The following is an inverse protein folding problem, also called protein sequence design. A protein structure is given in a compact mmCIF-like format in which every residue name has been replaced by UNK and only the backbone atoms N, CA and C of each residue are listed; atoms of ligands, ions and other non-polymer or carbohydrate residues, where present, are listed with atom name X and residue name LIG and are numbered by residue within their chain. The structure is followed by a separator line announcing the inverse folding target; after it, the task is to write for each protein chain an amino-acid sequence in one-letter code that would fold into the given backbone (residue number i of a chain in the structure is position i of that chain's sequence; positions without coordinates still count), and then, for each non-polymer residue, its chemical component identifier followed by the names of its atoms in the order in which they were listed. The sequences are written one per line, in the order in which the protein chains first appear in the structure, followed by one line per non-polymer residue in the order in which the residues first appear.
data_IF_055907251656
#
_entry.id   IF_055907251656
#
_cell.length_a   1.000
_cell.length_b   1.000
_cell.length_c   1.000
_cell.angle_alpha   90.00
_cell.angle_beta   90.00
_cell.angle_gamma   90.00
#
_symmetry.space_group_name_H-M   'P 1'
#
loop_
_entity.id
_entity.type
_entity.pdbx_description
1 polymer ?
#
# COMPACT_ATOMS: atom_id res chain seq x y z
N UNK A 1 -1.85 -13.12 8.22
CA UNK A 1 -2.21 -14.04 7.25
C UNK A 1 -3.13 -13.09 6.17
N UNK A 2 -3.37 -11.71 6.47
CA UNK A 2 -4.53 -11.14 5.51
C UNK A 2 -2.73 -10.09 4.68
N UNK A 3 -1.93 -10.00 5.40
CA UNK A 3 -0.92 -8.95 4.99
C UNK A 3 -0.22 -9.74 3.48
N UNK A 4 0.31 -10.80 3.25
CA UNK A 4 0.65 -11.48 2.59
C UNK A 4 0.22 -12.11 0.87
N UNK A 5 -1.73 -12.17 1.29
CA UNK A 5 -2.06 -11.63 0.14
C UNK A 5 -2.54 -10.65 -0.27
N UNK A 6 -2.28 -10.28 0.24
CA UNK A 6 -2.61 -8.29 -0.47
C UNK A 6 -1.46 -8.04 -1.34
N UNK A 7 -0.12 -7.60 -0.88
CA UNK A 7 1.10 -7.76 -1.87
C UNK A 7 1.20 -8.46 -3.21
N UNK A 8 0.63 -10.38 -2.77
CA UNK A 8 0.31 -11.20 -3.96
C UNK A 8 -0.56 -10.69 -4.97
N UNK A 9 -1.80 -10.15 -4.50
CA UNK A 9 -2.91 -9.13 -4.98
C UNK A 9 -2.41 -8.06 -5.60
N UNK A 10 -1.56 -7.33 -5.47
CA UNK A 10 -1.21 -5.93 -5.94
C UNK A 10 0.01 -6.38 -7.09
N UNK A 11 1.03 -7.27 -7.07
CA UNK A 11 1.61 -7.66 -7.94
C UNK A 11 0.88 -8.39 -9.14
N UNK A 12 -0.19 -9.21 -8.78
CA UNK A 12 -0.80 -9.60 -9.80
C UNK A 12 -1.19 -7.88 -11.01
N UNK A 13 -1.85 -7.17 -10.30
CA UNK A 13 -1.83 -6.14 -10.54
C UNK A 13 -1.53 -5.35 -11.17
N UNK A 14 -0.19 -5.56 -11.55
CA UNK A 14 0.99 -4.80 -11.85
C UNK A 14 1.59 -5.13 -13.12
N UNK A 15 1.33 -7.04 -13.16
CA UNK A 15 1.68 -7.13 -14.00
C UNK A 15 0.40 -7.51 -15.37
N UNK A 16 -0.96 -6.23 -14.86
CA UNK A 16 -1.37 -6.52 -16.26
C UNK A 16 -1.20 -5.10 -17.08
N UNK A 17 -1.61 -5.15 -18.54
CA UNK A 17 -1.24 -3.71 -18.63
C UNK A 17 -2.46 -2.67 -18.98
N UNK A 18 -3.63 -3.24 -18.05
CA UNK A 18 -4.49 -2.53 -17.55
C UNK A 18 -5.27 -2.99 -16.26
N UNK A 19 -5.17 -1.87 -15.43
CA UNK A 19 -5.76 -2.58 -14.03
C UNK A 19 -6.94 -2.78 -13.90
N UNK A 20 -7.15 -3.66 -13.33
CA UNK A 20 -8.67 -4.27 -13.03
C UNK A 20 -9.31 -3.52 -12.23
N UNK A 21 -10.90 -3.44 -11.85
CA UNK A 21 -11.54 -2.90 -10.56
C UNK A 21 -11.54 -3.44 -9.40
N UNK A 22 -10.23 -4.51 -9.08
CA UNK A 22 -10.02 -4.57 -7.70
C UNK A 22 -8.52 -3.73 -7.39
N UNK A 23 -7.83 -3.32 -8.24
CA UNK A 23 -6.70 -1.98 -8.06
C UNK A 23 -7.25 -1.34 -7.31
N UNK A 24 -8.63 -0.27 -7.73
CA UNK A 24 -9.14 0.82 -6.27
C UNK A 24 -9.50 -0.27 -5.11
N UNK A 25 -9.77 -1.22 -4.91
CA UNK A 25 -10.37 -1.69 -3.50
C UNK A 25 -9.16 -2.21 -3.27
N UNK A 26 -7.63 -2.36 -3.60
CA UNK A 26 -6.81 -2.86 -2.94
C UNK A 26 -5.85 -1.66 -2.90
N UNK A 27 -5.82 -0.32 -3.98
CA UNK A 27 -5.65 1.00 -3.19
C UNK A 27 -5.55 1.56 -2.22
N UNK A 28 -7.25 1.34 -1.85
CA UNK A 28 -8.28 2.14 -0.62
C UNK A 28 -7.60 0.83 0.78
N UNK A 29 -7.84 0.12 0.50
CA UNK A 29 -7.00 -0.70 1.74
C UNK A 29 -5.48 -0.40 2.19
N UNK A 30 -4.78 -0.27 0.91
CA UNK A 30 -3.43 -0.35 1.32
C UNK A 30 -3.63 1.37 1.46
N UNK A 31 -3.69 2.11 0.97
CA UNK A 31 -4.01 3.50 1.93
C UNK A 31 -4.32 3.80 3.01
N UNK A 32 -5.33 2.97 3.32
CA UNK A 32 -5.99 2.80 4.95
C UNK A 32 -5.01 2.29 5.73
N UNK A 33 -4.26 1.11 5.35
CA UNK A 33 -3.23 0.66 6.33
C UNK A 33 -1.87 1.56 6.51
N UNK A 34 -1.59 2.15 5.04
CA UNK A 34 -0.49 3.38 5.25
C UNK A 34 -0.55 4.53 5.80
N UNK A 35 -1.79 5.25 6.02
CA UNK A 35 -2.38 6.15 6.96
C UNK A 35 -2.09 5.40 8.59
N UNK A 36 -2.89 4.69 8.80
CA UNK A 36 -2.65 4.08 10.23
C UNK A 36 -1.22 3.94 10.91
N UNK A 37 -0.55 3.16 9.95
CA UNK A 37 1.33 2.87 10.09
C UNK A 37 1.68 4.22 10.60
N UNK A 38 1.18 5.44 9.57
CA UNK A 38 2.31 6.49 9.74
C UNK A 38 1.66 7.63 11.02
N UNK A 39 0.32 7.56 11.17
CA UNK A 39 -0.21 8.00 12.71
C UNK A 39 0.11 7.33 13.79
N UNK A 40 0.61 6.21 14.11
CA UNK A 40 1.26 5.18 14.80
C UNK A 40 2.47 5.21 15.09
N UNK A 41 3.39 5.63 14.01
CA UNK A 41 5.12 5.93 13.50
C UNK A 41 4.92 7.06 14.42
N UNK A 42 4.19 8.45 13.74
CA UNK A 42 4.18 9.53 14.33
C UNK A 42 3.75 9.59 16.04
N UNK A 43 2.82 8.85 16.73
CA UNK A 43 2.22 8.55 17.87
C UNK A 43 3.03 8.42 18.72
N UNK A 44 4.41 6.67 18.29
CA UNK A 44 5.56 6.14 19.01
C UNK A 44 6.45 7.30 18.85
N UNK A 45 7.12 8.00 17.96
CA UNK A 45 8.15 8.83 17.95
C UNK A 45 8.00 10.12 18.89
N UNK A 46 6.74 10.61 18.83
CA UNK A 46 6.24 11.72 20.12
C UNK A 46 6.68 10.98 21.41
N UNK A 47 5.90 9.93 21.83
CA UNK A 47 5.79 9.27 22.80
C UNK A 47 7.67 8.65 23.83
N UNK A 48 8.08 8.36 22.41
CA UNK A 48 9.65 8.70 22.47
C UNK A 48 10.35 9.61 22.70
N UNK A 49 10.39 10.78 22.28
CA UNK A 49 11.00 12.25 22.62
C UNK A 49 10.22 12.83 23.80
N UNK A 50 9.13 12.11 24.70
CA UNK A 50 8.76 12.56 25.87
C UNK A 50 9.31 11.71 26.89
N UNK A 51 9.92 11.08 26.77
CA UNK A 51 10.97 10.34 27.51
C UNK A 51 10.13 8.88 27.65
N UNK A 52 9.17 8.62 27.37
CA UNK A 52 8.04 7.74 27.51
C UNK A 52 8.02 6.39 26.65
N UNK A 53 9.22 5.74 26.46
CA UNK A 53 9.74 4.82 25.99
C UNK A 53 8.97 3.15 25.70
N UNK A 54 8.46 3.39 27.29
CA UNK A 54 8.06 1.99 27.89
C UNK A 54 5.88 2.20 26.85
N UNK A 55 5.94 3.33 26.81
CA UNK A 55 4.26 3.93 26.05
C UNK A 55 4.52 3.19 24.56
N UNK A 56 5.73 4.15 24.44
CA UNK A 56 6.30 3.91 22.60
C UNK A 56 5.84 2.20 22.61
N UNK A 57 7.11 1.77 23.30
CA UNK A 57 6.83 0.06 22.55
C UNK A 57 5.65 -0.57 22.81
N UNK A 58 4.95 -0.51 23.94
CA UNK A 58 3.65 -0.57 23.92
C UNK A 58 2.77 -0.61 22.59
N UNK A 59 2.81 0.73 22.39
CA UNK A 59 2.49 1.11 20.97
C UNK A 59 2.85 0.75 19.65
N UNK A 60 4.60 0.74 20.04
CA UNK A 60 4.58 -0.69 18.77
C UNK A 60 4.47 -1.63 18.26
N UNK A 61 4.53 -2.75 19.49
CA UNK A 61 3.79 -3.87 19.51
C UNK A 61 2.46 -4.59 19.54
N UNK A 62 1.36 -3.50 19.33
CA UNK A 62 0.00 -3.81 19.54
C UNK A 62 -0.18 -4.47 18.06
N UNK A 63 -0.78 -5.38 18.01
CA UNK A 63 -1.00 -6.19 16.61
C UNK A 63 -1.70 -4.96 15.38
N UNK A 64 -1.10 -5.67 14.36
CA UNK A 64 -0.03 -6.04 13.78
C UNK A 64 0.95 -5.24 13.96
N UNK A 65 2.13 -5.50 14.69
CA UNK A 65 3.30 -5.21 15.29
C UNK A 65 4.04 -3.96 14.12
N UNK A 66 4.18 -2.46 14.39
CA UNK A 66 4.73 -1.91 13.67
C UNK A 66 5.74 -1.89 12.80
N UNK A 67 6.88 -2.36 12.92
CA UNK A 67 7.91 -2.40 12.13
C UNK A 67 7.46 -3.46 11.47
N UNK A 68 6.90 -4.62 11.32
CA UNK A 68 6.14 -5.69 10.38
C UNK A 68 5.28 -4.73 9.37
N UNK A 69 4.60 -3.71 10.00
CA UNK A 69 3.81 -3.39 9.01
C UNK A 69 4.74 -2.43 8.34
N UNK A 70 5.29 -1.89 8.95
CA UNK A 70 6.00 -1.06 7.65
C UNK A 70 7.05 -1.63 7.19
N UNK A 71 7.54 -2.55 7.37
CA UNK A 71 8.16 -3.56 6.15
C UNK A 71 7.14 -4.33 5.28
N UNK A 72 6.11 -4.60 5.45
CA UNK A 72 5.31 -5.07 4.68
C UNK A 72 4.63 -3.89 3.97
N UNK A 73 4.17 -2.94 4.07
CA UNK A 73 3.89 -1.73 3.55
C UNK A 73 5.24 -1.24 2.61
N UNK A 74 6.12 -1.42 2.83
CA UNK A 74 7.59 -0.86 2.20
C UNK A 74 8.25 -2.31 1.16
N UNK A 75 7.23 -2.82 0.75
CA UNK A 75 7.92 -4.33 0.11
C UNK A 75 8.18 -3.45 -1.62
N UNK A 76 9.15 -4.31 -2.49
CA UNK A 76 10.01 -4.24 -3.26
C UNK A 76 9.41 -3.52 -4.37
N UNK A 77 7.88 -3.48 -4.77
CA UNK A 77 7.37 -2.95 -5.59
C UNK A 77 6.23 -2.08 -5.16
N UNK A 78 6.36 -1.53 -4.07
CA UNK A 78 5.67 -0.57 -3.40
C UNK A 78 5.34 0.89 -4.46
N UNK A 79 6.83 1.00 -4.48
CA UNK A 79 7.09 2.50 -4.88
C UNK A 79 6.45 2.36 -6.81
N UNK A 80 6.37 1.26 -7.60
CA UNK A 80 5.56 0.79 -9.25
C UNK A 80 4.21 0.95 -8.54
N UNK A 81 3.77 0.29 -7.48
CA UNK A 81 1.91 0.28 -6.94
C UNK A 81 1.39 2.07 -6.94
N UNK A 82 2.65 2.78 -6.32
CA UNK A 82 2.70 3.90 -6.08
C UNK A 82 1.81 4.41 -6.98
N UNK A 83 2.82 4.41 -7.94
CA UNK A 83 2.96 5.50 -9.62
C UNK A 83 2.21 4.89 -10.32
N UNK A 84 1.23 3.66 -10.64
CA UNK A 84 0.65 3.00 -10.71
C UNK A 84 -0.77 3.68 -10.53
N UNK A 85 -0.67 4.01 -8.82
CA UNK A 85 -2.24 4.21 -8.36
C UNK A 85 -1.98 5.76 -8.19
N UNK A 86 -1.01 6.50 -8.82
CA UNK A 86 -0.99 7.83 -9.34
C UNK A 86 -1.70 7.88 -10.43
N UNK A 87 -1.01 7.28 -11.07
CA UNK A 87 -1.56 7.36 -13.05
C UNK A 87 -2.98 6.89 -13.14
N UNK A 88 -3.19 6.17 -12.25
CA UNK A 88 -4.76 5.93 -12.88
C UNK A 88 -5.85 6.80 -11.74
N UNK A 89 -5.39 7.71 -10.74
CA UNK A 89 -5.97 8.26 -10.17
C UNK A 89 -6.75 7.26 -8.57
N UNK A 90 -5.97 6.35 -8.22
CA UNK A 90 -5.98 5.32 -7.14
C UNK A 90 -5.78 6.39 -6.12
N UNK A 91 -6.04 5.69 -4.39
CA UNK A 91 -6.00 6.37 -3.39
C UNK A 91 -4.89 6.14 -3.45
N UNK A 92 -3.84 6.95 -2.51
CA UNK A 92 -2.47 6.50 -2.04
C UNK A 92 -2.09 6.78 -0.87
N UNK A 93 -1.37 5.64 0.09
CA UNK A 93 -0.81 6.51 1.47
C UNK A 93 0.21 7.77 1.29
N UNK A 94 0.48 8.57 2.18
CA UNK A 94 1.56 9.22 2.25
C UNK A 94 2.84 8.20 2.28
N UNK A 95 4.31 8.44 1.68
CA UNK A 95 5.43 7.91 2.19
C UNK A 95 5.23 7.49 4.07
N UNK A 96 5.54 6.74 4.66
CA UNK A 96 6.64 6.59 5.79
C UNK A 96 7.40 7.42 6.11
N UNK A 97 7.50 7.82 7.06
CA UNK A 97 8.48 8.89 7.75
C UNK A 97 9.92 8.57 8.31
N UNK A 98 10.86 7.98 7.00
CA UNK A 98 12.08 7.76 8.03
C UNK A 98 12.94 7.60 9.40
N UNK A 99 12.56 9.20 9.19
CA UNK A 99 13.12 9.60 10.72
C UNK A 99 12.29 9.41 11.84
N UNK A 100 11.05 8.94 11.58
CA UNK A 100 9.77 8.36 12.73
C UNK A 100 9.95 6.80 13.13
N UNK A 101 10.65 5.93 11.91
CA UNK A 101 10.58 4.54 11.50
C UNK A 101 11.80 4.56 12.44
N UNK A 102 13.17 5.20 12.25
CA UNK A 102 14.92 5.28 12.68
C UNK A 102 14.14 5.57 14.55
N UNK A 103 13.28 6.40 14.86
CA UNK A 103 13.27 6.51 16.40
C UNK A 103 12.75 5.15 16.74
N UNK A 104 11.47 4.60 16.18
CA UNK A 104 10.92 3.68 17.16
C UNK A 104 11.74 2.44 16.21
N UNK A 105 12.56 1.88 15.89
CA UNK A 105 13.51 0.91 15.65
C UNK A 105 14.92 1.39 16.94
N UNK A 106 15.05 2.51 17.37
CA UNK A 106 15.78 2.79 18.73
C UNK A 106 15.34 2.19 19.57
N UNK A 107 13.63 1.94 20.13
CA UNK A 107 12.93 1.35 21.26
C UNK A 107 13.90 -0.14 21.23
N UNK A 108 13.95 -0.99 20.27
CA UNK A 108 14.35 -1.84 20.31
C UNK A 108 15.80 -2.41 20.69
N UNK A 109 16.64 -1.40 20.65
CA UNK A 109 18.39 -1.23 20.46
C UNK A 109 18.02 -1.06 22.19
N UNK A 110 17.88 -1.29 22.93
CA UNK A 110 18.01 -1.05 24.45
C UNK A 110 17.56 -2.03 25.11
N UNK A 111 18.35 -2.81 25.98
CA UNK A 111 18.19 -4.09 26.38
C UNK A 111 17.42 -3.75 27.75
N UNK A 112 16.32 -4.86 27.69
CA UNK A 112 15.51 -4.72 29.44
C UNK A 112 15.79 -5.37 30.60
N UNK A 113 15.76 -4.67 31.19
CA UNK A 113 15.99 -5.88 32.92
C UNK A 113 15.08 -6.50 33.55
N UNK A 114 15.39 -6.93 34.52
CA UNK A 114 14.32 -7.63 35.38
C UNK A 114 13.46 -6.41 35.79
N UNK A 115 13.83 -5.41 36.36
CA UNK A 115 13.26 -3.73 36.98
C UNK A 115 12.23 -3.38 35.71
N UNK A 116 12.41 -3.47 34.44
CA UNK A 116 11.67 -3.02 33.32
C UNK A 116 10.09 -2.88 33.60
N UNK A 117 9.25 -2.04 33.40
CA UNK A 117 7.79 -2.30 33.50
C UNK A 117 7.73 -3.30 33.13
N UNK A 118 7.88 -3.57 31.98
CA UNK A 118 7.30 -4.74 31.26
C UNK A 118 7.49 -6.41 31.89
N UNK A 119 8.14 -6.50 32.60
CA UNK A 119 8.58 -7.68 33.61
C UNK A 119 7.52 -7.21 35.15
N UNK A 120 7.21 -6.44 35.54
CA UNK A 120 6.09 -5.89 36.48
C UNK A 120 4.69 -6.14 35.72
N UNK A 121 4.18 -5.57 34.53
CA UNK A 121 2.90 -5.69 33.76
C UNK A 121 2.69 -7.28 33.42
N UNK A 122 3.47 -8.43 33.12
CA UNK A 122 3.68 -9.36 32.97
C UNK A 122 3.15 -9.82 34.31
N UNK A 123 4.27 -10.04 35.55
CA UNK A 123 3.59 -10.17 36.78
C UNK A 123 2.16 -9.92 37.33
N UNK A 124 1.98 -9.11 36.81
CA UNK A 124 0.15 -8.72 37.12
C UNK A 124 -0.52 -9.22 35.91
N UNK A 125 -0.19 -9.43 35.02
CA UNK A 125 -1.08 -10.28 33.98
C UNK A 125 -1.55 -11.67 34.34
N UNK A 126 -0.15 -12.35 35.06
CA UNK A 126 -0.47 -13.82 35.96
C UNK A 126 -0.99 -13.40 36.69
N UNK A 127 -0.84 -12.94 37.69
CA UNK A 127 -1.81 -12.39 39.01
C UNK A 127 -3.65 -12.75 38.42
N UNK A 128 -3.75 -12.06 37.16
CA UNK A 128 -5.00 -11.34 37.07
C UNK A 128 -5.34 -12.70 36.45
N UNK A 129 -4.68 -13.72 36.04
CA UNK A 129 -4.98 -14.69 35.22
C UNK A 129 -5.45 -14.67 33.51
N UNK A 130 -5.01 -13.04 33.22
CA UNK A 130 -5.35 -12.72 31.79
C UNK A 130 -3.73 -13.69 31.19
N UNK A 131 -3.98 -14.76 30.38
CA UNK A 131 -3.04 -15.12 29.85
C UNK A 131 -2.34 -14.53 28.55
N UNK A 132 -3.62 -13.82 27.70
CA UNK A 132 -3.60 -13.34 26.60
C UNK A 132 -2.55 -11.72 27.15
N UNK A 133 -3.07 -10.87 28.00
CA UNK A 133 -2.05 -10.13 28.25
C UNK A 133 -0.53 -10.25 28.47
N UNK A 134 -0.40 -11.65 29.44
CA UNK A 134 0.78 -12.43 29.76
C UNK A 134 1.50 -12.80 28.52
N UNK A 135 0.69 -13.54 27.69
CA UNK A 135 1.78 -13.89 26.08
C UNK A 135 1.91 -12.47 25.88
N UNK A 136 0.81 -11.35 25.56
CA UNK A 136 1.71 -10.13 24.29
C UNK A 136 2.69 -9.43 25.27
N UNK A 137 2.99 -9.37 26.97
CA UNK A 137 3.88 -8.65 27.16
C UNK A 137 5.49 -9.29 27.11
N UNK A 138 4.78 -11.10 26.92
CA UNK A 138 6.28 -12.42 26.98
C UNK A 138 6.89 -11.69 25.49
N UNK A 139 5.95 -11.67 24.54
CA UNK A 139 6.54 -11.35 23.35
C UNK A 139 7.33 -10.53 23.40
N UNK A 140 6.95 -9.22 23.86
CA UNK A 140 7.62 -7.81 23.96
C UNK A 140 8.40 -8.36 24.73
N UNK A 141 9.26 -8.62 25.14
CA UNK A 141 10.21 -8.66 26.06
C UNK A 141 11.17 -9.79 25.36
N UNK A 142 10.63 -11.02 24.86
CA UNK A 142 11.46 -11.83 23.87
C UNK A 142 11.98 -11.08 22.56
N UNK A 143 11.50 -10.10 22.13
CA UNK A 143 11.07 -9.25 20.96
C UNK A 143 12.70 -8.31 20.72
N UNK A 144 12.83 -7.59 22.30
CA UNK A 144 13.92 -7.07 22.70
C UNK A 144 15.08 -7.19 22.97
N UNK A 145 15.25 -8.59 24.04
CA UNK A 145 15.53 -9.46 24.22
C UNK A 145 15.85 -10.85 24.25
N UNK A 146 16.51 -10.91 22.58
CA UNK A 146 15.94 -12.26 22.14
C UNK A 146 16.85 -13.09 22.73
N UNK A 147 17.89 -12.92 23.61
CA UNK A 147 19.08 -14.01 24.45
C UNK A 147 18.26 -14.24 25.76
N UNK A 148 17.07 -13.76 26.14
CA UNK A 148 16.62 -13.85 27.78
C UNK A 148 15.93 -15.33 27.24
N UNK A 149 16.64 -16.95 27.74
CA UNK A 149 16.12 -18.30 27.76
C UNK A 149 15.14 -18.11 28.42
N UNK A 150 15.31 -17.78 29.57
CA UNK A 150 13.94 -17.70 30.75
C UNK A 150 12.63 -17.20 29.92
N UNK A 151 12.77 -16.32 29.72
CA UNK A 151 11.50 -15.46 28.98
C UNK A 151 11.11 -16.54 27.89
N UNK A 152 11.90 -16.96 26.82
CA UNK A 152 11.46 -17.76 25.69
C UNK A 152 10.94 -18.96 26.02
N UNK A 153 11.38 -19.57 26.91
CA UNK A 153 10.85 -20.84 27.57
C UNK A 153 9.94 -20.88 28.36
N UNK A 154 9.05 -19.71 28.98
CA UNK A 154 8.08 -19.01 29.54
C UNK A 154 7.29 -18.96 28.58
N UNK A 155 7.40 -17.64 27.70
CA UNK A 155 6.56 -18.11 26.63
C UNK A 155 6.42 -18.68 25.48
N UNK A 156 7.44 -20.15 25.64
CA UNK A 156 6.73 -21.18 24.87
C UNK A 156 5.54 -21.97 25.87
N UNK A 157 6.12 -22.19 27.48
CA UNK A 157 5.16 -22.87 28.02
C UNK A 157 3.74 -22.27 27.90
N UNK A 158 3.32 -20.87 28.23
CA UNK A 158 2.49 -20.34 28.01
C UNK A 158 1.74 -20.39 26.63
N UNK A 159 2.40 -20.25 25.38
CA UNK A 159 1.67 -20.39 24.71
C UNK A 159 1.24 -22.26 24.29
N UNK A 160 2.26 -23.19 24.58
CA UNK A 160 1.38 -24.71 24.27
C UNK A 160 0.59 -24.47 25.19
N UNK A 161 0.25 -24.06 26.41
CA UNK A 161 -1.27 -23.96 27.59
C UNK A 161 -2.20 -23.50 26.40
N UNK A 162 -1.85 -22.18 26.58
CA UNK A 162 -2.95 -21.45 25.62
C UNK A 162 -3.54 -22.14 24.44
N UNK A 163 -2.60 -22.99 23.47
CA UNK A 163 -3.20 -23.63 22.83
C UNK A 163 -3.94 -24.68 22.84
N UNK A 164 -3.73 -25.28 24.02
CA UNK A 164 -4.36 -26.82 24.23
C UNK A 164 -5.74 -26.38 24.63
N UNK A 165 -5.40 -24.95 25.38
CA UNK A 165 -6.99 -24.79 26.02
C UNK A 165 -8.17 -24.05 24.84
N UNK A 166 -7.43 -23.45 23.98
CA UNK A 166 -8.40 -22.89 23.16
C UNK A 166 -8.44 -24.12 22.11
N UNK A 167 -8.16 -24.82 22.02
CA UNK A 167 -8.77 -25.80 20.44
C UNK A 167 -9.59 -26.76 21.57
N UNK A 168 -9.55 -27.47 22.54
CA UNK A 168 -10.57 -27.93 23.04
C UNK A 168 -12.26 -26.74 23.25
N UNK A 169 -11.58 -25.21 23.38
CA UNK A 169 -12.95 -24.21 23.23
C UNK A 169 -13.47 -24.06 21.83
N UNK A 170 -12.75 -24.35 21.19
CA UNK A 170 -12.98 -23.93 19.54
C UNK A 170 -13.70 -25.51 18.66
N UNK A 171 -13.58 -26.49 19.54
CA UNK A 171 -14.13 -27.52 19.32
C UNK A 171 -15.76 -27.76 20.15
N UNK A 172 -15.78 -26.99 21.48
CA UNK A 172 -16.92 -26.60 21.94
C UNK A 172 -17.73 -25.82 21.81
N UNK A 173 -17.31 -24.84 20.89
CA UNK A 173 -18.25 -23.69 19.64
C UNK A 173 -18.55 -23.96 18.61
N UNK A 174 -17.98 -24.76 17.97
CA UNK A 174 -18.74 -25.50 16.72
C UNK A 174 -19.59 -26.45 17.34
N UNK A 175 -19.39 -27.63 18.14
CA UNK A 175 -20.42 -28.03 18.70
C UNK A 175 -21.55 -27.45 18.71
N UNK A 176 -21.53 -26.14 19.88
CA UNK A 176 -22.67 -25.54 19.90
C UNK A 176 -22.79 -24.19 18.80
N UNK A 177 -22.81 -24.58 17.47
CA UNK A 177 -23.24 -23.61 16.64
C UNK A 177 -22.64 -22.12 16.65
N UNK A 178 -22.00 -21.86 17.53
CA UNK A 178 -21.85 -20.71 17.48
C UNK A 178 -20.16 -21.04 17.08
N UNK A 179 -20.23 -20.69 15.47
CA UNK A 179 -19.25 -21.02 14.58
C UNK A 179 -18.36 -19.64 14.46
N UNK A 180 -18.87 -18.38 14.75
CA UNK A 180 -18.28 -17.06 14.92
C UNK A 180 -17.67 -16.60 15.79
N UNK A 181 -18.02 -17.00 17.03
CA UNK A 181 -16.57 -17.02 18.33
C UNK A 181 -15.58 -18.23 18.25
N UNK A 182 -16.09 -19.07 17.48
CA UNK A 182 -15.18 -20.59 16.86
C UNK A 182 -14.14 -19.76 16.24
N UNK A 183 -14.47 -19.26 15.07
CA UNK A 183 -12.97 -18.53 14.07
C UNK A 183 -12.87 -17.43 14.57
N UNK A 184 -13.41 -16.43 15.43
CA UNK A 184 -12.32 -15.63 16.09
C UNK A 184 -11.70 -16.03 17.29
N UNK A 185 -11.81 -17.06 17.51
CA UNK A 185 -10.83 -17.92 18.59
C UNK A 185 -9.96 -18.33 17.93
N UNK A 186 -9.55 -18.82 16.68
CA UNK A 186 -9.08 -19.55 15.71
C UNK A 186 -8.24 -18.61 15.38
N UNK A 187 -8.68 -17.41 14.91
CA UNK A 187 -8.05 -15.87 14.25
C UNK A 187 -6.73 -15.16 15.47
N UNK A 188 -7.22 -15.44 17.05
CA UNK A 188 -6.45 -14.96 17.59
C UNK A 188 -5.40 -16.17 17.97
N UNK A 189 -5.49 -17.61 17.83
CA UNK A 189 -4.59 -18.50 17.79
C UNK A 189 -3.62 -18.82 16.32
N UNK A 190 -4.14 -18.20 15.66
CA UNK A 190 -3.20 -17.80 14.46
C UNK A 190 -1.95 -16.60 14.72
N UNK A 191 -2.48 -15.39 15.33
CA UNK A 191 -1.77 -14.30 15.76
C UNK A 191 -0.82 -15.03 17.01
N UNK A 192 -0.80 -15.74 17.80
CA UNK A 192 -0.33 -16.18 19.05
C UNK A 192 0.71 -17.60 18.06
N UNK A 193 0.57 -18.22 17.03
CA UNK A 193 1.41 -19.06 16.00
C UNK A 193 0.74 -20.48 16.20
N UNK A 194 0.30 -21.25 15.28
CA UNK A 194 -0.38 -22.50 15.55
C UNK A 194 0.34 -23.13 14.80
N UNK A 195 2.15 -23.50 14.53
CA UNK A 195 2.73 -24.21 14.09
C UNK A 195 3.29 -25.32 14.04
N UNK A 196 2.51 -25.38 15.83
CA UNK A 196 2.89 -26.97 16.96
C UNK A 196 1.69 -27.70 16.48
N UNK A 197 0.70 -26.88 15.84
CA UNK A 197 -0.59 -27.92 15.93
C UNK A 197 -1.06 -28.82 14.34
N UNK A 198 0.26 -28.10 13.28
CA UNK A 198 0.41 -28.98 12.20
C UNK A 198 -0.20 -30.19 12.16
N UNK A 199 -0.94 -30.97 11.45
CA UNK A 199 -1.06 -32.26 11.51
C UNK A 199 -2.13 -32.45 12.30
N UNK A 200 -2.49 -31.73 13.10
CA UNK A 200 -3.57 -32.02 14.67
C UNK A 200 -4.99 -32.10 13.50
N UNK A 201 -5.56 -33.59 14.36
CA UNK A 201 -7.19 -33.48 13.68
C UNK A 201 -8.28 -32.95 13.92
N UNK A 202 -8.07 -32.29 15.84
CA UNK A 202 -9.06 -31.48 15.98
C UNK A 202 -8.92 -29.80 15.17
N UNK A 203 -7.41 -29.62 15.10
CA UNK A 203 -7.24 -28.20 14.03
C UNK A 203 -7.67 -28.07 12.75
N UNK A 204 -7.24 -29.33 12.05
CA UNK A 204 -7.98 -29.54 10.30
C UNK A 204 -9.20 -29.74 10.20
N UNK A 205 -9.80 -30.64 11.46
CA UNK A 205 -11.25 -29.84 11.40
C UNK A 205 -12.33 -28.82 11.46
N UNK A 206 -11.11 -28.18 12.35
CA UNK A 206 -12.16 -26.43 13.19
C UNK A 206 -11.48 -25.65 11.64
N UNK A 207 -10.53 -25.71 10.86
CA UNK A 207 -9.91 -25.26 9.68
C UNK A 207 -10.66 -25.47 8.29
N UNK A 208 -11.31 -26.54 8.11
CA UNK A 208 -12.61 -26.93 6.96
C UNK A 208 -13.71 -26.48 7.43
N UNK A 209 -14.51 -26.47 9.09
CA UNK A 209 -15.49 -26.06 8.89
C UNK A 209 -15.40 -24.61 9.33
N UNK A 210 -14.32 -23.91 9.22
CA UNK A 210 -13.70 -22.15 9.23
C UNK A 210 -14.41 -21.81 7.58
N UNK A 211 -13.76 -22.59 6.89
CA UNK A 211 -13.67 -22.82 5.15
C UNK A 211 -15.00 -22.65 4.83
N UNK A 212 -15.83 -23.78 5.23
CA UNK A 212 -17.04 -23.36 5.08
C UNK A 212 -17.85 -22.47 5.26
N UNK A 213 -18.04 -21.91 7.02
CA UNK A 213 -18.61 -21.13 6.94
C UNK A 213 -17.72 -19.55 6.22
N UNK A 214 -16.94 -19.34 6.09
CA UNK A 214 -16.44 -18.49 5.00
C UNK A 214 -17.21 -18.43 4.28
N UNK A 215 -17.18 -19.59 3.44
CA UNK A 215 -17.84 -19.61 1.85
C UNK A 215 -19.22 -19.16 2.22
N UNK A 216 -20.19 -19.70 3.11
CA UNK A 216 -21.32 -19.44 3.13
C UNK A 216 -21.35 -17.66 3.51
N UNK A 217 -20.75 -17.20 4.19
CA UNK A 217 -20.53 -15.45 4.35
C UNK A 217 -20.20 -14.96 3.42
N UNK A 218 -19.18 -15.51 2.43
CA UNK A 218 -19.04 -14.78 0.96
C UNK A 218 -19.99 -14.88 -0.05
N UNK A 219 -21.27 -16.05 0.08
CA UNK A 219 -21.94 -16.11 -0.78
C UNK A 219 -22.90 -14.93 -0.59
N UNK A 220 -23.20 -14.78 0.56
CA UNK A 220 -24.55 -13.61 1.30
C UNK A 220 -23.59 -12.11 0.98
N UNK A 221 -22.00 -11.78 1.53
CA UNK A 221 -21.58 -10.55 0.93
C UNK A 221 -21.79 -10.28 -0.54
N UNK A 222 -21.57 -11.32 -1.29
CA UNK A 222 -21.27 -11.33 -3.12
C UNK A 222 -23.14 -11.13 -3.37
N UNK A 223 -23.79 -11.54 -3.12
CA UNK A 223 -25.06 -10.97 -3.30
C UNK A 223 -25.58 -9.61 -2.92
N UNK A 224 -24.99 -9.31 -1.86
CA UNK A 224 -25.36 -7.94 -1.09
C UNK A 224 -24.63 -6.73 -2.03
N UNK A 225 -23.24 -7.04 -2.73
CA UNK A 225 -22.50 -6.83 -3.46
C UNK A 225 -23.37 -6.22 -4.79
N UNK A 226 -23.45 -7.59 -5.64
CA UNK A 226 -24.47 -7.63 -6.86
C UNK A 226 -25.32 -6.51 -6.73
N UNK A 227 -26.07 -6.75 -5.87
CA UNK A 227 -27.20 -5.56 -5.83
C UNK A 227 -27.37 -4.44 -5.37
N UNK A 228 -26.22 -4.38 -4.65
CA UNK A 228 -25.86 -2.47 -4.63
C UNK A 228 -24.50 -1.81 -5.95
N UNK A 229 -24.06 -3.05 -6.45
CA UNK A 229 -23.40 -2.45 -7.78
C UNK A 229 -24.47 -2.14 -9.16
N UNK A 230 -25.92 -3.25 -9.10
CA UNK A 230 -27.22 -2.83 -9.86
C UNK A 230 -27.56 -1.48 -9.54
N UNK A 231 -27.90 -1.44 -8.34
CA UNK A 231 -28.59 -0.04 -7.83
C UNK A 231 -27.66 1.08 -8.22
N UNK A 232 -26.08 1.22 -8.13
CA UNK A 232 -25.45 1.85 -8.73
C UNK A 232 -25.33 2.13 -9.87
N UNK A 233 -25.74 1.16 -10.96
CA UNK A 233 -25.42 1.02 -12.11
C UNK A 233 -27.03 1.71 -12.79
N UNK A 234 -27.96 1.60 -12.25
CA UNK A 234 -29.55 2.10 -12.02
C UNK A 234 -29.26 3.66 -12.72
N UNK A 235 -28.57 3.83 -11.30
CA UNK A 235 -28.01 5.23 -10.61
C UNK A 235 -26.97 6.31 -11.55
N UNK A 236 -26.58 5.66 -12.45
CA UNK A 236 -25.42 5.69 -13.17
C UNK A 236 -24.29 6.83 -12.37
N UNK A 237 -24.33 5.63 -11.35
CA UNK A 237 -22.74 6.13 -10.37
C UNK A 237 -21.91 4.91 -10.49
N UNK A 238 -20.82 5.17 -11.65
CA UNK A 238 -20.08 4.41 -12.21
C UNK A 238 -18.83 4.07 -10.85
N UNK A 239 -18.46 4.72 -9.87
CA UNK A 239 -17.22 4.86 -9.04
C UNK A 239 -18.06 3.73 -8.05
N UNK A 240 -19.40 4.39 -7.33
CA UNK A 240 -19.97 2.91 -6.51
C UNK A 240 -19.59 1.54 -6.76
N UNK A 241 -20.65 1.60 -8.53
CA UNK A 241 -20.37 0.28 -9.32
C UNK A 241 -19.46 -0.54 -9.29
N UNK A 242 -18.21 0.50 -9.18
CA UNK A 242 -16.84 -0.46 -9.54
C UNK A 242 -16.24 -0.81 -8.18
N UNK A 243 -16.80 -0.01 -7.00
CA UNK A 243 -16.10 -0.59 -5.32
C UNK A 243 -17.25 -1.62 -5.20
N UNK A 244 -18.33 -1.84 -5.61
CA UNK A 244 -19.03 -2.94 -5.17
C UNK A 244 -18.85 -4.15 -5.99
N UNK A 245 -18.24 -3.97 -7.48
CA UNK A 245 -18.11 -5.10 -8.13
C UNK A 245 -16.66 -5.32 -7.76
N UNK A 246 -15.68 -4.65 -7.18
CA UNK A 246 -14.52 -5.06 -6.69
C UNK A 246 -14.55 -5.88 -4.91
N UNK A 247 -15.49 -5.23 -4.81
CA UNK A 247 -15.64 -5.49 -3.79
C UNK A 247 -16.28 -7.51 -3.45
N UNK A 248 -17.08 -7.53 -4.55
CA UNK A 248 -17.49 -8.89 -5.18
C UNK A 248 -16.69 -10.01 -5.62
N UNK A 249 -15.62 -9.30 -6.31
CA UNK A 249 -14.36 -9.88 -6.65
C UNK A 249 -13.24 -10.39 -5.53
N UNK A 250 -13.40 -9.58 -4.45
CA UNK A 250 -12.39 -10.06 -3.32
C UNK A 250 -13.04 -11.29 -2.78
N UNK A 251 -14.47 -10.68 -2.46
CA UNK A 251 -15.25 -12.11 -1.61
C UNK A 251 -15.44 -13.39 -2.10
N UNK A 252 -15.25 -13.08 -3.71
CA UNK A 252 -14.74 -14.80 -4.28
C UNK A 252 -13.67 -14.95 -4.38
N UNK A 253 -12.60 -14.49 -4.11
CA UNK A 253 -11.28 -14.70 -4.12
C UNK A 253 -10.74 -14.89 -2.43
N UNK A 254 -11.49 -14.76 -2.10
CA UNK A 254 -10.94 -14.60 -0.32
C UNK A 254 -11.89 -16.29 0.11
N UNK A 255 -12.47 -16.39 -0.45
CA UNK A 255 -13.62 -17.77 -0.11
C UNK A 255 -13.25 -18.85 -1.03
N UNK A 256 -12.70 -18.55 -2.35
CA UNK A 256 -12.45 -19.56 -3.17
C UNK A 256 -13.11 -20.33 -4.33
N UNK A 257 -14.71 -19.02 -4.26
CA UNK A 257 -15.86 -19.33 -4.88
C UNK A 257 -16.37 -18.32 -6.29
N UNK A 258 -17.18 -18.65 -6.75
CA UNK A 258 -17.58 -17.58 -7.81
C UNK A 258 -19.10 -17.48 -7.82
N UNK A 259 -19.41 -15.85 -7.80
CA UNK A 259 -20.89 -15.88 -8.20
C UNK A 259 -21.73 -16.40 -9.36
N UNK A 260 -22.93 -16.84 -9.20
CA UNK A 260 -23.86 -18.22 -9.78
C UNK A 260 -25.03 -17.25 -10.49
N UNK A 261 -25.41 -17.72 -11.34
CA UNK A 261 -27.06 -17.36 -12.19
C UNK A 261 -26.84 -15.93 -12.12
N UNK A 262 -27.77 -15.13 -11.55
CA UNK A 262 -28.61 -14.05 -11.73
C UNK A 262 -27.15 -12.61 -11.16
N UNK A 263 -26.63 -13.04 -10.37
CA UNK A 263 -25.39 -12.44 -9.58
C UNK A 263 -24.74 -12.31 -10.90
N UNK A 264 -23.97 -13.53 -11.18
CA UNK A 264 -22.88 -13.57 -11.96
C UNK A 264 -23.05 -12.56 -13.68
N UNK A 265 -24.33 -12.24 -13.68
CA UNK A 265 -24.57 -12.33 -15.49
C UNK A 265 -24.76 -10.34 -14.59
N UNK A 266 -24.93 -9.80 -13.59
CA UNK A 266 -25.25 -8.45 -12.58
C UNK A 266 -24.28 -7.98 -12.84
N UNK A 267 -23.04 -8.89 -12.06
CA UNK A 267 -21.49 -8.38 -11.56
C UNK A 267 -20.78 -7.96 -13.00
N UNK A 268 -21.08 -9.24 -13.97
CA UNK A 268 -20.18 -9.05 -15.31
C UNK A 268 -21.05 -7.47 -16.37
N UNK A 269 -22.25 -7.15 -16.21
CA UNK A 269 -22.61 -6.43 -16.94
C UNK A 269 -21.71 -5.22 -16.39
N UNK A 270 -21.98 -4.77 -14.74
CA UNK A 270 -21.90 -3.68 -13.89
C UNK A 270 -20.16 -3.35 -14.31
N UNK A 271 -19.49 -4.49 -14.35
CA UNK A 271 -17.51 -4.72 -14.66
C UNK A 271 -17.37 -4.22 -15.76
N UNK A 272 -18.14 -4.27 -16.79
CA UNK A 272 -18.05 -3.95 -17.94
C UNK A 272 -18.18 -2.37 -17.96
N UNK A 273 -19.01 -2.12 -17.77
CA UNK A 273 -19.70 -0.81 -17.35
C UNK A 273 -18.72 0.05 -16.68
N UNK A 274 -18.62 0.09 -15.54
CA UNK A 274 -17.49 0.45 -15.07
C UNK A 274 -16.50 0.78 -15.26
N UNK A 275 -15.84 -0.39 -16.00
CA UNK A 275 -14.34 -0.40 -16.75
C UNK A 275 -14.29 1.00 -17.87
N UNK A 276 -15.01 0.51 -18.98
CA UNK A 276 -15.18 1.52 -19.55
C UNK A 276 -15.19 3.25 -18.80
N UNK A 277 -16.22 3.31 -18.08
CA UNK A 277 -16.10 4.67 -17.34
C UNK A 277 -14.67 4.97 -16.61
N UNK A 278 -14.31 4.10 -15.86
CA UNK A 278 -13.34 4.05 -15.14
C UNK A 278 -11.87 4.41 -16.03
N UNK A 279 -11.60 3.59 -17.10
CA UNK A 279 -10.79 3.72 -18.20
C UNK A 279 -10.49 5.15 -18.97
N UNK A 280 -11.76 5.73 -19.31
CA UNK A 280 -12.51 7.14 -19.51
C UNK A 280 -11.53 8.18 -18.45
N UNK A 281 -11.94 7.51 -17.16
CA UNK A 281 -12.06 8.94 -16.41
C UNK A 281 -10.20 8.75 -15.93
N UNK A 282 -9.48 7.55 -16.00
CA UNK A 282 -8.34 7.39 -15.83
C UNK A 282 -7.16 8.88 -17.14
N UNK A 283 -7.94 8.28 -18.14
CA UNK A 283 -7.23 8.79 -19.47
C UNK A 283 -7.61 10.49 -19.24
N UNK A 284 -8.43 10.93 -19.30
CA UNK A 284 -8.51 12.18 -18.45
C UNK A 284 -7.98 12.59 -17.36
N UNK A 285 -7.63 12.35 -16.31
CA UNK A 285 -6.54 12.39 -15.36
C UNK A 285 -5.26 12.56 -15.74
N UNK A 286 -4.68 11.50 -17.00
CA UNK A 286 -3.67 11.37 -17.09
C UNK A 286 -3.35 12.50 -18.23
N UNK A 287 -4.31 13.04 -19.04
CA UNK A 287 -3.82 13.86 -19.79
C UNK A 287 -3.92 15.29 -19.30
N UNK A 288 -4.60 15.52 -18.07
CA UNK A 288 -4.52 16.42 -17.33
C UNK A 288 -2.87 16.59 -16.63
N UNK A 289 -2.33 15.59 -16.20
CA UNK A 289 -0.94 15.78 -15.44
C UNK A 289 -0.06 15.40 -16.46
N UNK A 290 -0.12 15.08 -17.92
CA UNK A 290 0.65 15.43 -18.70
C UNK A 290 0.74 16.90 -19.33
N UNK A 291 -0.12 17.87 -18.92
CA UNK A 291 -0.74 19.07 -19.07
C UNK A 291 0.22 19.65 -17.75
N UNK A 292 0.36 19.46 -16.90
CA UNK A 292 0.76 19.94 -15.60
C UNK A 292 2.31 19.61 -15.85
N UNK A 293 2.56 18.45 -16.15
CA UNK A 293 3.89 18.15 -16.26
C UNK A 293 4.67 19.16 -17.04
N UNK A 294 4.14 19.28 -18.62
CA UNK A 294 4.62 20.38 -19.64
C UNK A 294 4.23 21.48 -19.10
N UNK A 295 3.86 22.28 -18.43
CA UNK A 295 3.88 23.53 -17.90
C UNK A 295 4.69 23.58 -16.85
N UNK A 296 5.46 22.34 -15.89
CA UNK A 296 6.53 22.70 -15.19
C UNK A 296 7.58 22.46 -15.95
N UNK A 297 7.77 22.23 -17.09
CA UNK A 297 9.01 21.35 -18.01
C UNK A 297 9.31 22.79 -18.60
N UNK A 298 8.14 23.63 -19.12
CA UNK A 298 8.05 24.97 -20.05
C UNK A 298 8.74 26.01 -18.99
N UNK A 299 8.32 26.30 -17.91
CA UNK A 299 8.43 27.23 -16.84
C UNK A 299 10.16 27.15 -16.78
N UNK A 300 10.75 25.96 -16.35
CA UNK A 300 11.86 25.51 -15.87
C UNK A 300 12.77 26.02 -17.45
N UNK A 301 12.51 25.63 -18.50
CA UNK A 301 12.96 25.83 -19.54
C UNK A 301 13.22 27.24 -19.93
N UNK A 302 12.10 28.24 -19.42
CA UNK A 302 12.02 29.86 -19.83
C UNK A 302 13.11 30.47 -18.96
N UNK A 303 13.04 29.96 -17.60
CA UNK A 303 13.76 30.35 -16.67
C UNK A 303 15.46 30.27 -17.22
N UNK A 304 15.66 28.68 -17.55
CA UNK A 304 17.20 28.50 -18.21
C UNK A 304 17.25 29.10 -19.38
N UNK A 305 16.33 29.90 -19.96
CA UNK A 305 16.51 30.58 -21.49
C UNK A 305 17.07 31.98 -21.31
N UNK A 306 16.29 32.72 -20.18
CA UNK A 306 17.23 33.45 -19.25
C UNK A 306 18.45 34.07 -19.25
N UNK A 307 19.12 32.62 -18.70
CA UNK A 307 20.78 32.66 -18.07
C UNK A 307 21.52 32.78 -19.38
N UNK A 308 20.60 31.89 -20.25
CA UNK A 308 21.99 31.36 -21.53
C UNK A 308 21.54 31.10 -22.76
N UNK A 309 22.38 30.51 -23.72
CA UNK A 309 21.60 29.93 -24.90
C UNK A 309 22.97 28.94 -25.34
N UNK A 310 22.64 27.57 -25.77
CA UNK A 310 23.09 26.78 -25.64
C UNK A 310 22.21 25.75 -26.74
N UNK A 311 22.77 25.09 -27.44
CA UNK A 311 22.12 23.86 -28.64
C UNK A 311 21.75 22.47 -28.05
N UNK A 312 21.84 22.66 -26.77
CA UNK A 312 21.44 21.29 -26.02
C UNK A 312 19.81 22.40 -25.18
N UNK A 313 19.91 23.11 -25.23
CA UNK A 313 18.73 23.87 -24.48
C UNK A 313 17.34 23.84 -25.19
N UNK A 314 18.10 24.56 -26.91
CA UNK A 314 17.09 24.45 -27.97
C UNK A 314 16.95 22.96 -28.63
N UNK A 315 17.50 21.91 -28.44
CA UNK A 315 17.10 20.53 -28.73
C UNK A 315 16.17 19.95 -27.36
N UNK A 316 15.63 20.30 -26.03
CA UNK A 316 15.01 20.26 -25.17
C UNK A 316 13.74 20.66 -25.44
N UNK A 317 14.00 22.46 -26.21
CA UNK A 317 12.81 23.19 -26.44
C UNK A 317 11.97 22.71 -27.44
N UNK A 318 13.06 21.99 -28.64
CA UNK A 318 12.58 21.50 -29.51
C UNK A 318 11.24 20.19 -29.12
N UNK A 319 11.90 19.05 -28.12
CA UNK A 319 11.56 18.22 -27.75
C UNK A 319 10.56 18.62 -26.96
N UNK A 320 10.31 19.64 -26.39
CA UNK A 320 9.23 19.92 -25.47
C UNK A 320 7.75 20.60 -26.71
N UNK A 321 8.01 21.09 -27.26
CA UNK A 321 7.23 21.35 -28.35
C UNK A 321 6.79 20.17 -29.16
N UNK A 322 7.34 19.14 -29.66
CA UNK A 322 6.89 18.09 -30.39
C UNK A 322 6.20 17.13 -28.87
N UNK A 323 6.49 17.10 -28.19
CA UNK A 323 5.11 16.55 -26.66
C UNK A 323 4.31 17.54 -26.48
N UNK A 324 4.33 18.53 -26.90
CA UNK A 324 3.26 19.31 -26.13
C UNK A 324 2.23 19.80 -27.81
N UNK A 325 3.18 19.47 -28.81
CA UNK A 325 2.28 18.85 -30.19
C UNK A 325 1.15 17.66 -30.11
N UNK A 326 1.73 16.51 -29.68
CA UNK A 326 0.93 14.97 -28.94
C UNK A 326 0.03 14.50 -27.91
N UNK A 327 -0.05 15.74 -26.97
CA UNK A 327 -0.90 15.35 -25.81
C UNK A 327 -2.46 15.60 -26.47
N UNK A 328 -3.29 14.94 -25.51
CA UNK A 328 -4.47 14.54 -25.85
C UNK A 328 -5.19 15.78 -25.75
N UNK A 329 -5.22 16.13 -24.73
CA UNK A 329 -5.85 17.47 -24.22
C UNK A 329 -5.20 18.60 -25.21
N UNK A 330 -5.71 19.64 -25.20
CA UNK A 330 -4.82 20.58 -25.83
C UNK A 330 -4.09 21.52 -25.14
N UNK A 331 -2.94 22.10 -25.07
CA UNK A 331 -2.05 22.65 -24.53
C UNK A 331 -2.44 24.18 -24.60
N UNK A 332 -2.65 24.94 -24.06
CA UNK A 332 -2.60 26.95 -24.25
C UNK A 332 -1.78 27.32 -25.39
N UNK A 333 -2.82 27.65 -26.21
CA UNK A 333 -2.42 28.89 -27.04
C UNK A 333 -0.98 29.70 -27.55
N UNK A 334 -0.61 30.32 -26.49
CA UNK A 334 -0.18 31.14 -25.72
C UNK A 334 1.14 30.73 -25.49
N UNK A 335 1.32 29.38 -24.88
CA UNK A 335 2.31 28.96 -24.38
C UNK A 335 2.85 27.95 -25.70
N UNK A 336 2.49 27.56 -26.74
CA UNK A 336 2.69 26.88 -27.97
C UNK A 336 3.53 28.03 -28.91
N UNK A 337 2.80 29.22 -28.61
CA UNK A 337 3.53 30.06 -29.85
C UNK A 337 4.52 30.71 -29.03
N UNK A 338 4.61 30.95 -27.59
CA UNK A 338 5.85 31.57 -27.16
C UNK A 338 7.15 30.32 -27.41
N UNK A 339 6.80 29.10 -27.00
CA UNK A 339 7.62 28.18 -27.24
C UNK A 339 8.80 28.19 -28.94
N UNK A 340 7.81 28.47 -29.81
CA UNK A 340 7.56 28.69 -31.18
C UNK A 340 8.55 30.09 -31.34
N UNK A 341 8.54 30.56 -30.88
CA UNK A 341 9.36 32.04 -31.21
C UNK A 341 10.58 31.44 -30.22
N UNK A 342 10.61 31.09 -29.13
CA UNK A 342 11.77 30.82 -28.20
C UNK A 342 12.50 30.26 -28.94
N UNK A 343 12.34 28.87 -29.67
CA UNK A 343 12.84 28.32 -30.39
C UNK A 343 13.55 28.76 -31.79
N UNK A 344 12.88 29.39 -32.38
CA UNK A 344 13.44 30.02 -33.65
C UNK A 344 14.70 31.30 -32.99
N UNK A 345 14.37 31.68 -31.66
CA UNK A 345 15.16 33.02 -31.35
C UNK A 345 16.49 32.54 -30.85
N UNK A 346 16.32 31.02 -30.27
CA UNK A 346 17.91 30.14 -29.62
C UNK A 346 18.67 29.74 -30.91
N UNK A 347 17.56 29.05 -32.09
CA UNK A 347 18.37 28.57 -33.25
C UNK A 347 19.26 29.69 -33.63
N UNK A 348 18.75 31.14 -34.15
CA UNK A 348 19.41 32.05 -34.67
C UNK A 348 20.24 32.23 -33.66
N UNK A 349 21.11 32.54 -32.11
CA UNK A 349 21.54 32.57 -31.39
C UNK A 349 22.42 31.50 -31.85
N UNK A 350 22.72 30.57 -31.45
CA UNK A 350 23.51 28.92 -31.60
C UNK A 350 23.92 28.90 -33.52
N UNK A 351 23.56 29.17 -34.34
CA UNK A 351 23.95 29.08 -35.94
C UNK A 351 24.33 31.00 -35.50
N UNK A 352 24.79 31.88 -35.00
CA UNK A 352 25.53 32.83 -35.21
C UNK A 352 26.93 32.67 -34.26
N UNK A 353 26.76 31.94 -33.17
CA UNK A 353 27.80 31.64 -32.51
C UNK A 353 28.21 30.47 -33.08
N UNK A 354 28.10 29.64 -33.29
CA UNK A 354 28.81 28.68 -34.08
C UNK A 354 29.38 29.30 -35.27
N UNK A 355 28.82 29.98 -36.15
CA UNK A 355 29.35 30.86 -37.59
C UNK A 355 30.72 31.45 -36.96
N UNK A 356 30.45 32.27 -36.04
CA UNK A 356 31.53 33.20 -34.98
C UNK A 356 32.57 32.25 -35.09
N UNK A 357 32.72 31.01 -34.22
CA UNK A 357 33.40 29.86 -33.34
C UNK A 357 34.20 29.44 -35.19
N UNK A 358 33.68 29.24 -36.14
CA UNK A 358 34.54 28.62 -37.21
C UNK A 358 35.04 29.81 -37.77
N UNK A 359 34.98 30.75 -38.04
CA UNK A 359 35.69 31.98 -38.60
C UNK A 359 36.24 32.40 -38.22
N UNK A 360 36.31 32.41 -36.53
CA UNK A 360 37.95 32.55 -35.96
C UNK A 360 38.67 31.37 -36.19
N UNK A 361 37.71 30.32 -36.00
CA UNK A 361 39.56 29.13 -36.47
C UNK A 361 39.90 29.31 -37.36
N UNK A 362 39.00 29.52 -39.01
CA UNK A 362 39.80 29.23 -39.84
C UNK A 362 40.48 30.76 -39.98
N UNK A 363 40.63 32.16 -39.62
CA UNK A 363 41.01 33.09 -39.03
C UNK A 363 42.58 32.48 -38.39
N UNK A 364 42.64 31.79 -37.44
CA UNK A 364 43.43 31.61 -36.70
C UNK A 364 44.39 30.62 -37.29
N UNK A 365 43.88 29.43 -37.85
CA UNK A 365 44.61 28.89 -38.85
C UNK A 365 45.18 29.58 -40.26
N UNK A 366 44.60 30.51 -40.84
CA UNK A 366 44.87 31.31 -41.65
C UNK A 366 46.52 32.10 -41.35
N UNK A 367 46.75 32.50 -39.99
CA UNK A 367 47.48 33.07 -39.49
C UNK A 367 48.62 32.29 -38.79
N UNK A 368 48.69 31.15 -39.03
CA UNK A 368 49.87 30.31 -38.21
C UNK A 368 50.55 29.28 -39.58
N UNK A 369 49.81 29.49 -41.02
CA UNK A 369 50.47 29.43 -42.15
C UNK A 369 51.05 30.20 -42.70
#
# INVERSE_FOLDING_TARGET
MLPERLQSRIRVQLSLSTPDLEARALATEMAELGKRASERLAQCATLARLGNEQAALQSAEAEPSLLDLCAWLSFEESVAWRQLCIDHGLPTAPPLDDAQLLSVEQLYGKPIDENHPLYRDYRQAIRERDDSRALYVLRSITTVNPSDTNAQAELNRLRSKFMRDALKSVAEYFTKKNTEAAVQLMTRMEQVGTAQLKGDRDWEEALRLRALWIQSQSRSRISGHAQRANQAYSAKDWRTCADEVGGARTSERNAGIKAEGAEAEILRTCEKWATELANAAAAEVNARNQIENLREEWSRLGQEAQSGHSADLLRRINKWIEKASNTTLPMPIEMTEAANELSRALHRKVVRAHTKHVSASVLALIAVL
#
